data_IF_029133854946
#
_entry.id   IF_029133854946
#
_cell.length_a   1.000
_cell.length_b   1.000
_cell.length_c   1.000
_cell.angle_alpha   90.00
_cell.angle_beta   90.00
_cell.angle_gamma   90.00
#
_symmetry.space_group_name_H-M   'P 1'
#
loop_
_entity.id
_entity.type
_entity.pdbx_description
1 polymer ?
#
# COMPACT_ATOMS: atom_id res chain seq x y z
N UNK A 1 -31.22 -11.37 -7.62
CA UNK A 1 -30.51 -9.94 -7.43
C UNK A 1 -29.40 -10.37 -7.24
N UNK A 2 -28.96 -11.34 -8.15
CA UNK A 2 -27.75 -12.11 -7.68
C UNK A 2 -26.47 -12.65 -8.79
N UNK A 3 -26.43 -11.39 -9.33
CA UNK A 3 -25.46 -11.28 -10.58
C UNK A 3 -24.80 -10.18 -10.58
N UNK A 4 -25.10 -9.19 -9.61
CA UNK A 4 -24.14 -8.16 -9.16
C UNK A 4 -22.68 -8.71 -8.08
N UNK A 5 -22.47 -9.19 -7.43
CA UNK A 5 -21.64 -9.49 -6.26
C UNK A 5 -20.48 -10.80 -6.93
N UNK A 6 -20.90 -11.46 -7.98
CA UNK A 6 -20.06 -12.50 -8.59
C UNK A 6 -19.00 -11.42 -9.60
N UNK A 7 -19.34 -10.50 -10.36
CA UNK A 7 -18.44 -10.05 -11.41
C UNK A 7 -17.91 -9.14 -10.75
N UNK A 8 -18.30 -8.34 -9.60
CA UNK A 8 -17.45 -7.06 -8.85
C UNK A 8 -16.39 -7.74 -8.33
N UNK A 9 -15.23 -7.61 -8.41
CA UNK A 9 -14.02 -7.86 -8.50
C UNK A 9 -13.83 -6.30 -6.91
N UNK A 10 -14.41 -5.26 -6.94
CA UNK A 10 -14.38 -4.33 -6.24
C UNK A 10 -15.35 -4.26 -5.19
N UNK A 11 -15.41 -5.47 -4.18
CA UNK A 11 -16.77 -4.94 -3.14
C UNK A 11 -16.43 -4.49 -2.31
N UNK A 12 -14.53 -4.32 -2.24
CA UNK A 12 -14.85 -3.42 -1.09
C UNK A 12 -12.79 -3.15 -1.68
N UNK A 13 -12.59 -1.85 -1.67
CA UNK A 13 -11.17 -0.98 -1.76
C UNK A 13 -10.45 -0.89 -0.60
N UNK A 14 -9.70 -0.76 -0.02
CA UNK A 14 -8.81 -0.69 1.37
C UNK A 14 -7.42 -0.37 0.50
N UNK A 15 -7.07 1.12 1.52
CA UNK A 15 -5.38 1.74 1.65
C UNK A 15 -5.19 1.56 3.05
N UNK A 16 -3.54 0.94 3.11
CA UNK A 16 -3.03 0.73 4.44
C UNK A 16 -1.76 1.53 4.08
N UNK A 17 -1.28 2.78 4.90
CA UNK A 17 -0.75 3.35 5.20
C UNK A 17 0.44 3.09 5.83
N UNK A 18 1.81 3.37 5.48
CA UNK A 18 2.56 2.73 6.38
C UNK A 18 3.14 3.32 6.83
N UNK A 19 4.73 3.61 7.89
CA UNK A 19 5.96 4.39 7.89
C UNK A 19 6.96 4.35 7.36
N UNK A 20 7.13 3.16 7.20
CA UNK A 20 8.60 2.85 6.16
C UNK A 20 8.10 1.45 5.21
N UNK A 21 9.40 1.23 4.39
CA UNK A 21 8.85 0.03 3.68
C UNK A 21 8.89 -1.57 4.16
N UNK A 22 9.53 -1.84 5.22
CA UNK A 22 9.41 -3.37 5.62
C UNK A 22 8.12 -3.44 6.45
N UNK A 23 7.61 -2.34 6.82
CA UNK A 23 5.79 -2.93 7.30
C UNK A 23 5.35 -2.96 6.03
N UNK A 24 5.53 -2.23 4.98
CA UNK A 24 4.50 -3.24 3.80
C UNK A 24 4.41 -4.15 3.44
N UNK A 25 6.00 -5.03 3.43
CA UNK A 25 6.35 -6.64 3.28
C UNK A 25 5.72 -7.37 4.18
N UNK A 26 5.98 -6.60 5.90
CA UNK A 26 5.25 -6.83 7.08
C UNK A 26 3.89 -7.78 6.74
N UNK A 27 3.37 -6.31 6.22
CA UNK A 27 1.71 -7.16 6.04
C UNK A 27 1.46 -7.27 4.80
N UNK A 28 2.23 -7.61 3.89
CA UNK A 28 1.95 -8.72 2.95
C UNK A 28 1.81 -9.85 3.59
N UNK A 29 3.04 -10.27 4.30
CA UNK A 29 3.21 -10.97 4.85
C UNK A 29 2.49 -12.04 5.91
N UNK A 30 2.02 -11.32 6.62
CA UNK A 30 0.56 -11.14 7.92
C UNK A 30 -0.47 -11.37 6.63
N UNK A 31 -0.86 -11.13 5.50
CA UNK A 31 -1.84 -10.96 4.87
C UNK A 31 -1.94 -12.52 4.10
N UNK A 32 -0.98 -12.71 3.62
CA UNK A 32 -0.49 -14.12 3.07
C UNK A 32 -0.59 -15.54 3.88
N UNK A 33 -0.60 -15.37 4.88
CA UNK A 33 -0.25 -16.24 5.90
C UNK A 33 -1.52 -16.69 6.97
N UNK A 34 -2.61 -15.70 6.48
CA UNK A 34 -4.18 -15.64 7.43
C UNK A 34 -4.48 -17.08 6.46
N UNK A 35 -5.30 -17.99 7.25
CA UNK A 35 -5.34 -19.15 6.94
C UNK A 35 -7.35 -18.82 6.21
N UNK A 36 -8.03 -17.77 6.73
CA UNK A 36 -9.28 -17.72 6.65
C UNK A 36 -9.21 -16.70 5.11
N UNK A 37 -8.07 -16.35 4.72
CA UNK A 37 -7.94 -15.63 3.10
C UNK A 37 -7.10 -15.64 2.16
N UNK A 38 -7.49 -15.64 1.03
CA UNK A 38 -7.23 -16.43 -0.23
C UNK A 38 -6.72 -15.42 -1.06
N UNK A 39 -5.10 -15.24 -1.26
CA UNK A 39 -4.67 -14.26 -2.15
C UNK A 39 -5.03 -14.70 -3.92
N UNK A 40 -5.77 -14.22 -4.24
CA UNK A 40 -5.69 -13.80 -5.62
C UNK A 40 -5.23 -13.30 -7.29
N UNK A 41 -4.46 -12.15 -6.62
CA UNK A 41 -2.94 -11.53 -7.39
C UNK A 41 -2.62 -10.74 -6.21
N UNK A 42 -1.33 -10.70 -6.83
CA UNK A 42 -0.60 -9.90 -5.89
C UNK A 42 0.01 -8.74 -7.32
N UNK A 43 0.81 -7.81 -6.87
CA UNK A 43 1.68 -6.68 -8.14
C UNK A 43 2.49 -5.58 -7.39
N UNK A 44 3.51 -5.95 -7.37
CA UNK A 44 4.30 -5.00 -6.50
C UNK A 44 5.25 -3.98 -7.22
N UNK A 45 4.54 -3.19 -7.58
CA UNK A 45 5.23 -1.73 -8.28
C UNK A 45 5.98 -1.10 -7.22
N UNK A 46 6.18 -1.31 -6.12
CA UNK A 46 7.42 -0.81 -5.10
C UNK A 46 8.81 -1.48 -5.96
N UNK A 47 9.03 -2.55 -6.42
CA UNK A 47 9.97 -3.23 -6.70
C UNK A 47 9.82 -3.17 -8.50
N UNK A 48 8.87 -3.20 -9.07
CA UNK A 48 8.37 -2.96 -10.57
C UNK A 48 7.72 -1.98 -10.83
N UNK A 49 8.11 -0.32 -10.68
CA UNK A 49 7.65 1.07 -10.56
C UNK A 49 6.78 0.82 -12.43
N UNK A 50 5.57 1.85 -12.02
CA UNK A 50 5.11 2.09 -13.63
C UNK A 50 6.07 3.00 -14.37
N UNK A 51 6.08 2.87 -15.69
CA UNK A 51 6.64 4.03 -16.15
C UNK A 51 6.34 5.36 -15.61
N UNK A 52 5.42 5.87 -15.16
CA UNK A 52 5.32 6.98 -14.80
C UNK A 52 5.50 7.56 -13.62
N UNK A 53 6.47 6.69 -12.70
CA UNK A 53 6.60 6.64 -11.21
C UNK A 53 6.27 5.98 -10.25
N UNK A 54 4.91 5.37 -10.34
CA UNK A 54 3.85 5.04 -9.43
C UNK A 54 4.35 4.08 -8.91
N UNK A 55 4.17 3.99 -7.69
CA UNK A 55 4.62 3.08 -6.79
C UNK A 55 3.36 2.56 -5.53
N UNK A 56 3.00 1.29 -5.31
CA UNK A 56 2.43 1.40 -4.45
C UNK A 56 2.43 -1.11 -4.48
N UNK A 57 2.01 -1.42 -3.27
CA UNK A 57 2.00 -2.92 -3.29
C UNK A 57 0.29 -3.34 -3.42
N UNK A 58 0.02 -4.05 -4.25
CA UNK A 58 -1.20 -4.21 -4.63
C UNK A 58 -1.58 -5.98 -5.08
N UNK A 59 -2.62 -6.11 -3.66
CA UNK A 59 -3.04 -7.11 -3.44
C UNK A 59 -4.79 -7.45 -3.54
N UNK A 60 -4.64 -8.53 -4.75
CA UNK A 60 -6.59 -8.86 -4.59
C UNK A 60 -6.52 -9.97 -3.81
N UNK A 61 -7.58 -10.16 -2.73
CA UNK A 61 -7.74 -11.51 -1.48
C UNK A 61 -9.21 -11.63 -1.92
N UNK A 62 -9.96 -12.98 -1.56
CA UNK A 62 -10.67 -13.10 -1.21
C UNK A 62 -10.95 -13.60 0.27
N UNK A 63 -11.76 -12.43 0.86
CA UNK A 63 -12.19 -13.06 2.64
C UNK A 63 -13.79 -13.28 2.84
N UNK A 64 -13.96 -14.00 3.79
CA UNK A 64 -15.09 -14.39 4.00
C UNK A 64 -16.08 -13.32 4.87
N UNK A 65 -16.84 -13.10 3.98
CA UNK A 65 -17.95 -11.99 4.99
C UNK A 65 -19.11 -13.01 5.61
N UNK A 66 -19.17 -12.56 6.70
CA UNK A 66 -20.22 -13.43 7.59
C UNK A 66 -21.36 -12.77 7.68
N UNK A 67 -22.39 -12.90 6.53
CA UNK A 67 -23.84 -12.51 7.00
C UNK A 67 -24.64 -13.36 8.00
N UNK A 68 -25.91 -12.81 8.76
CA UNK A 68 -26.64 -13.54 9.75
C UNK A 68 -27.02 -14.98 9.62
N UNK A 69 -27.18 -15.03 8.02
CA UNK A 69 -27.63 -16.85 7.27
C UNK A 69 -26.65 -17.86 7.09
N UNK A 70 -25.15 -17.15 6.54
CA UNK A 70 -24.49 -17.42 5.45
C UNK A 70 -23.04 -17.18 5.17
N UNK A 71 -21.86 -17.38 5.05
CA UNK A 71 -20.62 -16.67 4.95
C UNK A 71 -20.56 -16.96 3.01
N UNK A 72 -20.29 -16.03 2.68
CA UNK A 72 -19.65 -15.43 1.37
C UNK A 72 -18.72 -14.94 1.01
N UNK A 73 -17.52 -15.31 0.51
CA UNK A 73 -16.41 -15.15 0.24
C UNK A 73 -16.73 -13.55 -1.33
N UNK A 74 -16.15 -12.43 -0.70
CA UNK A 74 -16.11 -11.35 -1.26
C UNK A 74 -14.48 -11.31 -1.72
N UNK A 75 -14.44 -10.29 -2.94
CA UNK A 75 -12.94 -9.88 -3.34
C UNK A 75 -13.01 -8.57 -2.73
N UNK A 76 -11.66 -8.38 -2.02
CA UNK A 76 -10.96 -7.15 -1.61
C UNK A 76 -9.92 -6.60 -2.25
N UNK A 77 -9.80 -5.29 -3.07
CA UNK A 77 -8.67 -4.79 -3.54
C UNK A 77 -7.64 -3.53 -2.20
N UNK A 78 -6.39 -4.49 -1.84
CA UNK A 78 -5.36 -3.88 -1.11
C UNK A 78 -4.57 -3.47 -1.45
N UNK A 79 -4.42 -2.22 -1.08
CA UNK A 79 -3.10 -1.06 -1.68
C UNK A 79 -2.44 -0.66 -0.34
N UNK A 80 -1.21 -1.11 -0.44
CA UNK A 80 0.08 -1.13 0.79
C UNK A 80 0.68 0.28 0.08
N UNK A 81 1.16 1.67 1.07
CA UNK A 81 1.78 2.43 0.51
C UNK A 81 2.72 2.98 1.78
N UNK A 82 3.61 3.26 1.48
CA UNK A 82 4.43 4.51 2.42
C UNK A 82 3.47 6.08 2.01
N UNK A 83 3.72 6.74 3.64
CA UNK A 83 3.11 8.19 3.61
C UNK A 83 3.33 9.09 2.17
N UNK A 84 4.92 8.95 1.87
CA UNK A 84 5.60 9.41 0.29
C UNK A 84 4.69 9.43 -0.71
N UNK A 85 4.85 7.57 -0.59
CA UNK A 85 3.68 7.19 -2.04
C UNK A 85 2.73 7.43 -2.30
N UNK A 86 1.28 7.74 -1.25
CA UNK A 86 0.31 8.51 -1.22
C UNK A 86 -0.25 9.32 -1.90
N UNK A 87 1.21 10.15 -0.92
CA UNK A 87 1.01 12.05 -1.16
C UNK A 87 1.30 12.14 -2.45
N UNK A 88 2.48 11.32 -3.12
CA UNK A 88 2.60 11.44 -4.58
C UNK A 88 1.76 10.34 -5.74
N UNK A 89 0.90 9.68 -5.51
CA UNK A 89 0.22 8.91 -5.83
C UNK A 89 -1.37 9.80 -6.18
N UNK A 90 -1.61 10.65 -4.94
CA UNK A 90 -2.85 11.41 -4.93
C UNK A 90 -2.66 12.54 -5.48
N UNK A 91 -0.90 13.39 -5.79
CA UNK A 91 -1.18 14.40 -7.43
C UNK A 91 -0.68 14.00 -8.35
N UNK A 92 -0.51 12.73 -8.65
CA UNK A 92 -1.06 11.74 -10.01
C UNK A 92 -2.09 11.91 -10.52
N UNK A 93 -3.34 11.41 -9.26
CA UNK A 93 -4.40 11.22 -9.93
C UNK A 93 -5.12 12.02 -10.06
N UNK A 94 -4.73 13.87 -9.68
CA UNK A 94 -5.34 14.94 -9.28
C UNK A 94 -4.96 15.62 -11.41
N UNK A 95 -3.70 15.05 -11.17
CA UNK A 95 -3.27 15.60 -12.92
C UNK A 95 -3.91 15.15 -13.65
N UNK A 96 -4.22 13.69 -13.45
CA UNK A 96 -4.81 13.05 -14.09
C UNK A 96 -6.31 13.15 -14.40
N UNK A 97 -7.24 13.45 -13.75
CA UNK A 97 -8.12 14.11 -13.77
C UNK A 97 -8.92 15.28 -14.05
N UNK A 98 -7.65 16.51 -13.34
CA UNK A 98 -8.08 17.56 -14.10
C UNK A 98 -7.66 17.53 -16.02
N UNK A 99 -8.73 17.64 -16.78
CA UNK A 99 -8.52 18.42 -18.48
C UNK A 99 -7.72 19.58 -18.44
N UNK A 100 -6.83 19.89 -19.54
CA UNK A 100 -6.18 21.15 -19.59
C UNK A 100 -5.69 21.97 -18.57
N UNK A 101 -4.56 21.15 -18.55
CA UNK A 101 -3.47 21.67 -17.24
C UNK A 101 -2.28 22.49 -18.64
N UNK A 102 -2.04 23.41 -18.60
CA UNK A 102 -1.20 24.22 -18.66
C UNK A 102 -0.03 23.53 -18.69
N UNK A 103 1.13 22.86 -19.58
CA UNK A 103 2.51 22.68 -19.39
C UNK A 103 2.62 20.90 -18.31
N UNK A 104 1.03 20.26 -18.76
CA UNK A 104 0.99 18.90 -18.26
C UNK A 104 2.24 17.81 -18.39
N UNK A 105 2.67 18.08 -19.52
CA UNK A 105 4.22 16.84 -19.82
C UNK A 105 5.18 17.16 -18.61
N UNK A 106 5.54 18.78 -18.66
CA UNK A 106 6.37 19.19 -17.60
C UNK A 106 6.54 18.57 -16.28
N UNK A 107 4.90 18.46 -16.22
CA UNK A 107 4.44 18.25 -14.43
C UNK A 107 4.90 16.64 -14.31
N UNK A 108 4.36 16.45 -14.99
CA UNK A 108 4.55 14.47 -15.24
C UNK A 108 5.98 14.14 -15.08
N UNK A 109 6.76 14.46 -15.74
CA UNK A 109 7.97 14.75 -15.95
C UNK A 109 8.81 14.79 -14.54
N UNK A 110 8.40 16.15 -13.94
CA UNK A 110 8.95 16.60 -12.89
C UNK A 110 7.84 15.51 -11.40
N UNK A 111 6.94 14.95 -11.42
CA UNK A 111 6.35 13.90 -10.66
C UNK A 111 7.32 12.71 -10.64
N UNK A 112 7.67 12.56 -11.78
CA UNK A 112 8.37 11.05 -12.61
C UNK A 112 9.60 11.15 -10.98
N UNK A 113 10.34 12.47 -11.81
CA UNK A 113 11.43 12.80 -10.86
C UNK A 113 11.36 12.97 -9.23
N UNK A 114 10.30 13.19 -8.91
CA UNK A 114 10.05 12.87 -7.11
C UNK A 114 9.51 11.35 -6.95
N UNK A 115 9.08 10.64 -7.96
CA UNK A 115 8.88 9.35 -7.31
C UNK A 115 10.31 9.18 -6.91
N UNK A 116 11.26 9.00 -7.86
CA UNK A 116 12.42 8.48 -7.52
C UNK A 116 13.26 8.81 -6.65
N UNK A 117 13.37 9.97 -6.20
CA UNK A 117 13.92 11.01 -5.33
C UNK A 117 13.26 9.88 -3.62
N UNK A 118 11.54 10.02 -3.39
CA UNK A 118 10.92 9.48 -2.74
C UNK A 118 11.28 7.80 -2.53
N UNK A 119 11.64 7.36 -3.54
CA UNK A 119 12.39 6.12 -3.24
C UNK A 119 13.60 6.30 -2.71
N UNK A 120 14.26 6.83 -2.84
CA UNK A 120 15.85 6.85 -2.08
C UNK A 120 15.58 7.50 -0.68
N UNK A 121 14.67 7.97 -0.82
CA UNK A 121 14.31 8.88 0.98
C UNK A 121 13.65 7.56 1.78
N UNK A 122 12.19 6.92 0.91
CA UNK A 122 12.00 6.04 1.61
C UNK A 122 12.94 4.83 2.27
N UNK A 123 14.06 4.62 1.21
CA UNK A 123 15.36 3.50 1.76
C UNK A 123 15.77 4.02 2.67
N UNK A 124 16.64 5.30 2.71
CA UNK A 124 17.51 5.73 3.68
C UNK A 124 16.82 5.94 5.51
N UNK A 125 15.41 6.28 5.06
CA UNK A 125 14.41 6.44 6.16
C UNK A 125 14.14 5.37 7.01
N UNK A 126 14.43 3.71 6.02
CA UNK A 126 14.47 2.62 6.46
C UNK A 126 15.44 2.09 7.16
N UNK A 127 16.47 2.17 6.54
CA UNK A 127 17.57 2.18 7.52
C UNK A 127 17.90 2.96 8.82
N UNK A 128 18.06 4.26 8.73
CA UNK A 128 17.79 5.06 9.85
C UNK A 128 17.12 4.51 10.83
N UNK A 129 15.61 3.57 10.62
CA UNK A 129 14.71 3.31 11.45
C UNK A 129 15.15 1.55 11.92
N UNK A 130 15.65 1.35 11.02
CA UNK A 130 16.70 -0.25 11.76
C UNK A 130 17.79 0.38 12.22
N UNK A 131 18.21 1.07 12.36
CA UNK A 131 19.48 1.84 13.37
C UNK A 131 19.27 2.06 14.86
N UNK A 132 18.12 2.90 14.72
CA UNK A 132 16.97 3.47 15.90
C UNK A 132 17.00 2.13 16.86
N UNK A 133 16.08 0.92 16.03
CA UNK A 133 15.91 -0.01 16.78
C UNK A 133 16.67 -1.11 17.42
N UNK A 134 18.06 -1.14 16.65
CA UNK A 134 18.68 -2.02 17.03
C UNK A 134 19.50 -1.46 18.15
N UNK A 135 19.73 -0.18 18.69
CA UNK A 135 20.58 0.62 19.25
C UNK A 135 19.76 0.35 20.65
N UNK A 136 17.99 0.25 20.78
CA UNK A 136 17.05 0.38 21.54
C UNK A 136 17.03 -0.76 22.06
N UNK A 137 17.18 -1.83 21.18
CA UNK A 137 17.26 -3.65 21.51
C UNK A 137 19.02 -3.69 22.49
N UNK A 138 20.08 -3.30 22.28
CA UNK A 138 21.58 -2.99 23.00
C UNK A 138 21.32 -2.51 24.01
N UNK A 139 20.38 -1.30 24.59
CA UNK A 139 19.85 -0.70 25.55
C UNK A 139 19.16 -1.43 26.43
N UNK A 140 18.59 -2.37 26.19
CA UNK A 140 17.34 -3.34 27.00
C UNK A 140 16.33 -2.51 27.01
N UNK A 141 15.87 -1.68 26.09
CA UNK A 141 14.86 -0.53 26.08
C UNK A 141 13.78 -1.11 25.56
N UNK A 142 13.19 -2.63 25.41
CA UNK A 142 12.03 -2.86 25.04
C UNK A 142 10.54 -2.77 25.24
N UNK A 143 10.66 -1.95 24.10
CA UNK A 143 9.14 -0.49 24.04
C UNK A 143 7.89 -1.64 23.93
N UNK A 144 7.35 -1.88 25.07
CA UNK A 144 6.19 -2.10 24.99
C UNK A 144 5.48 -1.02 25.89
N UNK A 145 5.54 0.03 24.95
CA UNK A 145 4.57 1.42 25.19
C UNK A 145 4.49 2.18 23.86
N UNK A 146 3.37 1.89 23.21
CA UNK A 146 2.48 2.79 22.58
C UNK A 146 1.22 1.86 21.87
N UNK A 147 0.48 0.83 22.02
CA UNK A 147 -0.82 0.70 21.44
C UNK A 147 -1.63 0.02 22.50
N UNK A 148 -2.49 1.08 23.78
CA UNK A 148 -3.02 1.13 24.71
C UNK A 148 -4.44 2.02 23.79
N UNK A 149 -5.62 0.95 23.64
CA UNK A 149 -6.88 1.91 23.04
C UNK A 149 -7.17 2.84 24.19
#
# INVERSE_FOLDING_TARGET
>A
MDSALKEIYDAAGIRVICPFLDDIYWIVNMLKNQQDIKVIKEKDYIRNPKPNGYRSYHMILQVPLHLENRIEMVYCEIQIRTIAMDCWASLEHQLKYKKNIPNEKMIAEELKRCADEIASTDLNLQTISDMIKEIQHENGEDTYENLTC
#
